data_IF_611332740229
#
_entry.id   IF_611332740229
#
_cell.length_a   1.000
_cell.length_b   1.000
_cell.length_c   1.000
_cell.angle_alpha   90.00
_cell.angle_beta   90.00
_cell.angle_gamma   90.00
#
_symmetry.space_group_name_H-M   'P 1'
#
loop_
_entity.id
_entity.type
_entity.pdbx_description
1 polymer ?
#
# COMPACT_ATOMS: atom_id res chain seq x y z
N UNK A 1 -20.70 0.85 -14.51
CA UNK A 1 -19.36 0.53 -14.54
C UNK A 1 -19.08 0.34 -12.99
N UNK A 2 -17.78 -0.37 -13.17
CA UNK A 2 -17.40 -1.04 -11.88
C UNK A 2 -16.30 -0.83 -11.44
N UNK A 3 -15.99 0.08 -10.47
CA UNK A 3 -13.98 0.39 -10.59
C UNK A 3 -14.09 -0.27 -8.86
N UNK A 4 -12.65 -0.19 -8.68
CA UNK A 4 -12.15 -0.62 -7.07
C UNK A 4 -10.42 -0.17 -7.34
N UNK A 5 -10.75 0.13 -6.14
CA UNK A 5 -9.37 1.01 -5.72
C UNK A 5 -8.76 0.69 -4.87
N UNK A 6 -7.65 1.06 -3.96
CA UNK A 6 -6.82 0.96 -3.09
C UNK A 6 -7.41 2.00 -2.41
N UNK A 7 -8.10 2.32 -1.16
CA UNK A 7 -8.34 3.78 -0.56
C UNK A 7 -7.94 3.58 0.75
N UNK A 8 -8.96 4.22 1.69
CA UNK A 8 -8.60 4.17 2.99
C UNK A 8 -10.16 4.07 3.71
N UNK A 9 -10.37 3.67 4.70
CA UNK A 9 -11.52 3.38 5.37
C UNK A 9 -12.20 4.79 6.13
N UNK A 10 -11.35 5.87 6.75
CA UNK A 10 -10.96 7.14 7.42
C UNK A 10 -10.97 8.63 6.22
N UNK A 11 -11.49 9.61 6.84
CA UNK A 11 -11.44 10.83 5.84
C UNK A 11 -9.91 11.59 6.21
N UNK A 12 -9.41 10.77 7.23
CA UNK A 12 -8.02 11.59 7.30
C UNK A 12 -7.22 9.92 6.45
N UNK A 13 -6.24 11.44 5.54
CA UNK A 13 -5.40 10.69 4.35
C UNK A 13 -4.28 10.26 5.58
N UNK A 14 -4.00 10.52 6.77
CA UNK A 14 -2.89 10.11 7.52
C UNK A 14 -2.80 8.74 8.37
N UNK A 15 -4.09 8.12 7.69
CA UNK A 15 -4.53 6.98 8.73
C UNK A 15 -3.45 6.04 8.07
N UNK A 16 -3.54 4.78 9.44
CA UNK A 16 -2.75 3.36 9.37
C UNK A 16 -2.92 3.08 7.92
N UNK A 17 -4.27 2.86 7.51
CA UNK A 17 -4.59 1.88 6.57
C UNK A 17 -4.07 2.26 4.86
N UNK A 18 -3.84 3.54 4.96
CA UNK A 18 -3.14 3.65 3.79
C UNK A 18 -1.77 3.96 3.39
N UNK A 19 -1.24 3.77 4.56
CA UNK A 19 0.34 4.64 4.58
C UNK A 19 1.42 3.63 5.52
N UNK A 20 0.92 2.45 5.94
CA UNK A 20 2.40 2.12 6.24
C UNK A 20 3.07 1.59 5.62
N UNK A 21 2.47 1.02 4.22
CA UNK A 21 3.35 0.43 3.32
C UNK A 21 4.83 1.23 2.55
N UNK A 22 4.21 2.34 2.62
CA UNK A 22 5.20 3.93 2.26
C UNK A 22 6.10 4.40 2.99
N UNK A 23 5.54 4.61 4.48
CA UNK A 23 6.20 4.51 6.10
C UNK A 23 7.42 3.44 6.15
N UNK A 24 7.06 2.52 5.89
CA UNK A 24 8.48 1.04 5.80
C UNK A 24 9.37 1.18 5.13
N UNK A 25 8.61 1.90 3.27
CA UNK A 25 9.68 1.96 2.66
C UNK A 25 10.22 3.00 2.98
N UNK A 26 10.02 4.43 3.36
CA UNK A 26 10.65 5.47 4.17
C UNK A 26 12.09 4.83 4.67
N UNK A 27 11.24 4.08 5.86
CA UNK A 27 12.23 3.88 6.79
C UNK A 27 13.52 3.12 6.10
N UNK A 28 13.24 2.23 5.00
CA UNK A 28 14.28 1.22 3.99
C UNK A 28 15.16 2.30 3.45
N UNK A 29 14.41 3.38 2.72
CA UNK A 29 14.83 4.69 1.92
C UNK A 29 16.17 5.01 3.46
N UNK A 30 15.65 5.49 4.71
CA UNK A 30 16.67 6.41 5.47
C UNK A 30 17.61 5.23 5.97
N UNK A 31 17.42 3.77 5.92
CA UNK A 31 18.69 2.89 6.29
C UNK A 31 19.90 3.00 5.43
N UNK A 32 19.46 3.32 3.77
CA UNK A 32 20.35 3.63 2.81
C UNK A 32 20.97 5.39 2.84
N UNK A 33 20.42 6.14 3.68
CA UNK A 33 21.22 7.16 3.74
C UNK A 33 22.27 6.90 5.20
N UNK A 34 21.86 6.42 5.97
CA UNK A 34 22.27 6.35 7.40
C UNK A 34 24.03 5.51 6.83
N UNK A 35 24.07 4.76 5.50
CA UNK A 35 24.94 4.22 4.83
C UNK A 35 25.76 4.98 3.84
N UNK A 36 25.36 6.29 3.73
CA UNK A 36 25.87 6.71 2.84
C UNK A 36 25.64 6.62 1.18
N UNK A 37 24.71 5.79 0.81
CA UNK A 37 24.57 5.15 -0.31
C UNK A 37 23.61 5.96 -1.30
N UNK A 38 22.62 6.89 -0.50
CA UNK A 38 21.86 8.11 -1.33
C UNK A 38 21.63 9.30 -0.50
N UNK A 39 21.80 9.67 -0.99
CA UNK A 39 21.52 11.71 -0.11
C UNK A 39 19.97 11.62 0.45
N UNK A 40 19.75 12.10 1.71
CA UNK A 40 18.43 12.48 2.21
C UNK A 40 17.93 13.63 1.57
N UNK A 41 18.29 14.46 0.69
CA UNK A 41 18.00 15.17 -0.23
C UNK A 41 16.91 14.81 -1.47
N UNK A 42 17.80 13.48 -1.75
CA UNK A 42 17.05 12.31 -2.48
C UNK A 42 15.61 11.97 -2.41
N UNK A 43 15.41 11.43 -0.89
CA UNK A 43 14.28 11.22 -0.17
C UNK A 43 13.63 12.46 0.08
N UNK A 44 13.43 13.74 0.34
CA UNK A 44 12.75 14.67 0.55
C UNK A 44 12.27 14.67 -0.46
N UNK A 45 12.50 15.39 -1.79
CA UNK A 45 12.84 15.38 -3.06
C UNK A 45 11.36 14.75 -3.57
N UNK A 46 11.54 13.45 -3.23
CA UNK A 46 10.40 12.24 -3.67
C UNK A 46 8.99 11.94 -3.65
N UNK A 47 8.35 11.98 -4.13
CA UNK A 47 6.83 11.56 -3.73
C UNK A 47 6.43 10.45 -4.91
N UNK A 48 5.52 9.80 -3.73
CA UNK A 48 4.89 8.05 -4.92
C UNK A 48 3.60 9.34 -5.20
N UNK A 49 3.39 9.00 -6.67
CA UNK A 49 2.20 9.22 -7.21
C UNK A 49 0.94 7.91 -7.35
N UNK A 50 0.79 8.10 -6.20
CA UNK A 50 -0.16 7.23 -5.65
C UNK A 50 -0.92 7.70 -4.39
N UNK A 51 -2.38 7.96 -4.82
CA UNK A 51 -3.43 8.79 -3.54
C UNK A 51 -4.66 7.65 -3.44
N UNK A 52 -4.64 7.06 -2.26
CA UNK A 52 -5.58 6.16 -1.58
C UNK A 52 -6.71 6.95 -1.18
N UNK A 53 -7.42 7.30 -1.88
CA UNK A 53 -8.91 7.92 -1.67
C UNK A 53 -9.88 7.05 -0.53
N UNK A 54 -10.66 7.87 0.24
CA UNK A 54 -11.93 7.89 1.13
C UNK A 54 -13.09 7.21 0.05
N UNK A 55 -14.47 6.32 0.39
CA UNK A 55 -15.39 6.30 -0.65
C UNK A 55 -15.97 7.66 -0.81
N UNK A 56 -16.33 8.46 0.60
CA UNK A 56 -16.71 9.79 0.46
C UNK A 56 -15.97 10.83 -0.70
N UNK A 57 -14.80 10.86 -0.57
CA UNK A 57 -14.18 11.53 -2.22
C UNK A 57 -14.53 11.53 -3.51
N UNK A 58 -14.76 9.41 -3.60
CA UNK A 58 -14.81 9.17 -4.83
C UNK A 58 -16.56 9.67 -4.89
N UNK A 59 -17.00 9.37 -4.22
CA UNK A 59 -18.72 9.76 -4.20
C UNK A 59 -18.64 11.19 -4.69
N UNK A 60 -17.90 12.39 -3.86
CA UNK A 60 -17.96 13.80 -4.46
C UNK A 60 -17.58 14.03 -5.59
N UNK A 61 -16.43 13.29 -6.31
CA UNK A 61 -15.88 13.43 -7.28
C UNK A 61 -16.48 13.09 -8.46
N UNK A 62 -17.52 11.86 -8.47
CA UNK A 62 -18.60 11.07 -9.54
C UNK A 62 -19.72 12.10 -9.91
N UNK A 63 -20.33 12.83 -8.51
CA UNK A 63 -21.72 13.44 -8.17
C UNK A 63 -21.01 15.32 -8.96
N UNK A 64 -19.82 15.61 -8.72
CA UNK A 64 -19.24 16.95 -9.08
C UNK A 64 -19.15 16.58 -10.59
N UNK A 65 -18.77 15.44 -11.46
CA UNK A 65 -18.51 15.39 -12.70
C UNK A 65 -19.70 15.21 -13.83
N UNK A 66 -20.72 14.12 -12.71
CA UNK A 66 -22.47 14.08 -13.47
C UNK A 66 -22.74 13.62 -14.40
N UNK A 67 -22.22 12.68 -14.96
CA UNK A 67 -22.23 11.75 -15.93
C UNK A 67 -22.28 10.35 -15.37
N UNK A 68 -22.64 10.06 -14.04
CA UNK A 68 -22.79 8.39 -13.52
C UNK A 68 -23.50 9.08 -12.36
N UNK A 69 -24.50 8.36 -12.47
CA UNK A 69 -25.47 7.37 -10.74
C UNK A 69 -24.53 6.77 -9.79
N UNK A 70 -24.20 6.87 -8.72
CA UNK A 70 -23.63 6.16 -8.24
C UNK A 70 -24.51 5.09 -7.55
N UNK A 71 -24.56 3.76 -7.89
CA UNK A 71 -25.70 2.67 -7.95
C UNK A 71 -25.27 2.01 -5.92
N UNK A 72 -24.00 1.87 -5.85
CA UNK A 72 -22.72 1.19 -4.64
C UNK A 72 -22.39 1.29 -4.73
N UNK A 73 -21.88 1.85 -2.93
CA UNK A 73 -20.65 1.67 -2.64
C UNK A 73 -20.19 0.68 -1.55
N UNK A 74 -18.97 0.67 -1.65
CA UNK A 74 -18.59 -0.64 -0.07
C UNK A 74 -17.07 -0.51 -0.20
N UNK A 75 -16.72 -0.89 1.26
CA UNK A 75 -15.52 -0.83 1.40
C UNK A 75 -14.98 -1.69 2.28
N UNK A 76 -13.54 -2.32 2.14
CA UNK A 76 -13.56 -3.68 2.72
C UNK A 76 -11.94 -4.11 3.02
N UNK A 77 -11.32 -4.84 3.75
CA UNK A 77 -10.29 -4.79 3.91
C UNK A 77 -10.17 -6.16 3.22
N UNK A 78 -8.37 -6.20 2.73
CA UNK A 78 -7.77 -7.15 2.80
C UNK A 78 -6.16 -7.52 2.82
N UNK A 79 -6.48 -8.51 3.91
CA UNK A 79 -4.59 -8.43 4.46
C UNK A 79 -3.78 -8.46 3.15
N UNK A 80 -2.57 -8.01 3.54
CA UNK A 80 -1.13 -7.87 3.22
C UNK A 80 -0.44 -9.04 1.76
N UNK A 81 -0.63 -9.97 3.36
CA UNK A 81 -0.26 -11.10 3.08
C UNK A 81 -1.55 -12.11 2.88
N UNK A 82 -1.67 -11.95 1.67
CA UNK A 82 -2.95 -13.69 1.68
C UNK A 82 -2.89 -14.91 2.08
N UNK A 83 -2.03 -15.16 2.57
CA UNK A 83 -1.82 -16.29 2.96
C UNK A 83 -2.09 -16.43 4.59
N UNK A 84 -1.69 -15.02 5.11
CA UNK A 84 -2.60 -14.95 6.36
C UNK A 84 -3.78 -15.27 6.73
N UNK A 85 -4.70 -15.03 5.97
CA UNK A 85 -6.10 -14.89 5.67
C UNK A 85 -6.70 -13.57 6.26
N UNK A 86 -7.95 -13.15 6.39
CA UNK A 86 -8.25 -12.34 6.66
C UNK A 86 -9.23 -12.23 8.11
N UNK A 87 -9.25 -13.42 8.97
CA UNK A 87 -9.77 -14.09 10.47
C UNK A 87 -8.60 -14.40 11.24
N UNK A 88 -8.33 -13.94 12.15
CA UNK A 88 -7.28 -13.65 12.97
C UNK A 88 -7.67 -15.24 14.12
N UNK A 89 -8.50 -16.21 13.59
CA UNK A 89 -8.98 -17.32 14.62
C UNK A 89 -8.93 -18.77 14.20
N UNK A 90 -8.79 -18.93 12.62
CA UNK A 90 -9.19 -20.47 12.21
C UNK A 90 -8.49 -21.07 11.96
N UNK A 91 -6.83 -20.32 11.35
CA UNK A 91 -6.19 -21.76 10.51
C UNK A 91 -5.36 -21.50 12.01
N UNK A 92 -5.23 -22.33 12.82
CA UNK A 92 -4.10 -23.07 13.75
C UNK A 92 -3.32 -24.28 12.86
N UNK A 93 -2.94 -24.44 11.48
CA UNK A 93 -1.95 -25.04 10.76
C UNK A 93 -1.44 -23.86 9.68
N UNK A 94 -1.47 -22.73 9.80
CA UNK A 94 -0.59 -22.56 9.28
C UNK A 94 0.73 -21.44 9.97
N UNK A 95 2.08 -21.93 10.05
CA UNK A 95 3.13 -21.70 10.15
C UNK A 95 3.19 -20.39 9.62
N UNK A 96 3.30 -19.30 10.57
CA UNK A 96 3.62 -18.15 10.41
C UNK A 96 5.35 -17.72 9.99
N UNK A 97 5.76 -17.92 9.04
CA UNK A 97 6.68 -17.46 8.79
C UNK A 97 7.02 -15.88 8.62
N UNK A 98 7.64 -15.51 9.42
CA UNK A 98 7.51 -13.69 9.12
C UNK A 98 8.71 -13.51 8.01
N UNK A 99 9.39 -13.91 7.92
CA UNK A 99 10.01 -13.69 6.78
C UNK A 99 9.49 -13.73 5.23
N UNK A 100 8.86 -15.00 5.22
CA UNK A 100 8.81 -15.44 3.73
C UNK A 100 7.40 -14.51 3.31
N UNK A 101 6.52 -14.28 4.41
CA UNK A 101 5.21 -13.15 4.41
C UNK A 101 5.65 -12.01 4.23
N UNK A 102 6.81 -11.38 4.96
CA UNK A 102 7.86 -9.82 5.01
C UNK A 102 8.61 -9.62 3.17
N UNK A 103 8.97 -10.86 2.70
CA UNK A 103 9.11 -10.92 1.23
C UNK A 103 7.75 -11.14 0.49
N UNK A 104 7.09 -11.72 0.30
CA UNK A 104 5.60 -11.79 -0.36
C UNK A 104 5.24 -10.22 -0.94
N UNK A 105 4.89 -9.74 0.62
CA UNK A 105 4.58 -8.76 0.46
C UNK A 105 5.45 -7.38 -0.02
N UNK A 106 6.75 -7.45 0.28
CA UNK A 106 7.63 -6.56 -0.27
C UNK A 106 7.65 -6.96 -2.01
N UNK A 107 7.27 -7.73 -2.49
CA UNK A 107 7.72 -8.27 -3.75
C UNK A 107 6.59 -7.98 -4.56
N UNK A 108 5.18 -7.87 -4.33
CA UNK A 108 4.14 -7.10 -4.26
C UNK A 108 4.40 -5.28 -4.42
N UNK A 109 4.76 -4.78 -4.09
CA UNK A 109 4.92 -3.43 -3.93
C UNK A 109 6.46 -3.26 -4.57
N UNK A 110 7.40 -3.82 -4.90
CA UNK A 110 8.28 -3.94 -5.84
C UNK A 110 7.97 -3.87 -7.20
N UNK A 111 6.75 -4.63 -7.58
CA UNK A 111 6.35 -5.10 -9.00
C UNK A 111 5.71 -3.70 -9.51
N UNK A 112 5.12 -2.40 -8.03
CA UNK A 112 4.78 -1.58 -8.68
C UNK A 112 5.32 -0.13 -8.42
N UNK A 113 6.36 -0.64 -7.73
CA UNK A 113 6.83 0.77 -7.41
C UNK A 113 8.70 0.58 -8.17
N UNK A 114 9.27 -0.19 -8.55
CA UNK A 114 10.43 -0.39 -8.98
C UNK A 114 10.80 0.44 -9.50
N UNK A 115 10.37 0.70 -10.58
CA UNK A 115 10.21 1.15 -11.88
C UNK A 115 10.77 3.01 -11.37
N UNK A 116 9.68 3.46 -10.77
CA UNK A 116 10.10 4.83 -10.49
C UNK A 116 11.04 5.08 -9.35
N UNK A 117 11.23 3.66 -8.56
CA UNK A 117 12.05 3.96 -7.59
C UNK A 117 13.34 3.84 -8.30
N UNK A 118 13.29 3.25 -9.25
CA UNK A 118 14.95 3.26 -9.90
C UNK A 118 15.00 3.77 -10.67
N UNK A 119 14.35 4.83 -11.47
CA UNK A 119 14.19 6.06 -11.89
C UNK A 119 14.87 7.49 -10.96
N UNK A 120 14.68 7.57 -10.11
CA UNK A 120 14.71 8.63 -9.05
C UNK A 120 16.03 8.22 -8.43
N UNK A 121 16.22 6.87 -8.22
CA UNK A 121 17.53 6.61 -6.95
C UNK A 121 18.52 5.78 -7.70
N UNK A 122 18.15 5.23 -8.69
CA UNK A 122 19.26 4.40 -9.30
C UNK A 122 18.90 2.92 -9.54
N UNK A 123 18.99 2.50 -10.46
CA UNK A 123 18.95 1.12 -10.53
C UNK A 123 19.89 0.43 -9.59
N UNK A 124 20.50 0.16 -8.84
CA UNK A 124 21.95 -0.19 -8.25
C UNK A 124 21.45 -0.25 -7.20
N UNK A 125 20.80 0.68 -6.39
CA UNK A 125 19.74 0.54 -4.67
C UNK A 125 19.19 -0.23 -4.86
N UNK A 126 18.45 -0.50 -5.62
CA UNK A 126 16.67 -1.56 -5.94
C UNK A 126 17.05 -2.62 -5.02
N UNK A 127 17.99 -3.63 -5.19
CA UNK A 127 17.78 -4.81 -4.55
C UNK A 127 18.07 -4.80 -2.92
N UNK A 128 18.92 -3.96 -2.35
CA UNK A 128 19.51 -3.71 -1.29
C UNK A 128 18.03 -2.88 -0.29
N UNK A 129 17.42 -2.06 -1.09
CA UNK A 129 16.19 -1.35 -0.60
C UNK A 129 15.26 -2.18 -0.36
N UNK A 130 14.75 -3.06 -0.94
CA UNK A 130 13.76 -4.08 -1.38
C UNK A 130 14.05 -5.55 0.01
N UNK A 131 15.75 -5.64 -0.14
CA UNK A 131 16.37 -6.45 0.81
C UNK A 131 15.90 -5.65 2.47
N UNK A 132 15.43 -4.62 2.71
CA UNK A 132 15.53 -3.95 3.85
C UNK A 132 14.10 -3.37 4.12
N UNK A 133 12.90 -3.42 3.04
CA UNK A 133 12.08 -3.54 3.17
C UNK A 133 11.38 -4.82 3.68
N UNK A 134 11.66 -5.83 2.97
CA UNK A 134 11.05 -6.83 3.06
C UNK A 134 11.32 -7.32 4.78
N UNK A 135 13.04 -6.58 5.28
CA UNK A 135 13.10 -7.14 6.76
C UNK A 135 11.83 -6.17 7.85
N UNK A 136 11.93 -4.88 7.35
CA UNK A 136 10.83 -4.11 8.01
C UNK A 136 9.77 -4.17 7.91
N UNK A 137 9.07 -4.96 6.84
CA UNK A 137 7.44 -5.86 6.74
C UNK A 137 7.58 -6.99 7.64
N UNK A 138 9.07 -7.57 7.63
CA UNK A 138 8.24 -9.06 8.63
C UNK A 138 8.60 -8.49 9.78
N UNK A 139 9.25 -7.58 10.10
CA UNK A 139 8.85 -6.87 11.91
C UNK A 139 7.80 -6.57 12.03
N UNK A 140 7.00 -5.54 11.02
CA UNK A 140 5.73 -4.96 11.35
C UNK A 140 4.55 -6.42 11.01
N UNK A 141 4.56 -7.27 10.45
CA UNK A 141 3.92 -8.47 10.29
C UNK A 141 3.57 -9.21 11.60
N UNK A 142 4.41 -9.23 12.35
CA UNK A 142 5.00 -10.03 13.17
C UNK A 142 4.46 -9.36 14.59
N UNK A 143 3.83 -8.43 14.46
CA UNK A 143 2.85 -7.50 15.33
C UNK A 143 1.68 -7.45 15.60
N UNK A 144 1.34 -6.82 13.94
CA UNK A 144 0.25 -6.18 13.29
C UNK A 144 -0.06 -6.94 12.26
N UNK A 145 -1.04 -7.33 12.20
CA UNK A 145 -1.72 -8.40 10.48
C UNK A 145 -2.34 -6.54 10.18
N UNK A 146 -1.81 -6.26 9.10
CA UNK A 146 -2.43 -5.33 8.39
C UNK A 146 -2.93 -5.63 7.11
N UNK A 147 -4.00 -4.81 6.74
CA UNK A 147 -5.22 -4.81 5.84
C UNK A 147 -4.68 -3.38 4.70
N UNK A 148 -5.15 -3.50 3.75
CA UNK A 148 -5.48 -3.21 2.65
C UNK A 148 -7.24 -2.60 2.85
N UNK A 149 -7.25 -0.99 2.95
CA UNK A 149 -8.55 -1.05 2.11
C UNK A 149 -8.64 -1.32 0.94
N UNK A 150 -10.13 -1.77 0.19
CA UNK A 150 -10.53 -1.93 -0.88
C UNK A 150 -11.71 -0.99 -0.82
N UNK A 151 -11.97 0.10 -1.86
CA UNK A 151 -13.17 0.60 -1.93
C UNK A 151 -13.89 0.23 -3.37
N UNK A 152 -15.09 -0.31 -3.28
CA UNK A 152 -15.59 -0.66 -4.57
C UNK A 152 -16.87 0.31 -5.05
N UNK A 153 -16.82 0.58 -6.20
CA UNK A 153 -18.46 1.73 -6.20
C UNK A 153 -18.69 1.05 -7.56
N UNK A 154 -19.96 0.60 -7.97
CA UNK A 154 -20.59 0.89 -9.04
C UNK A 154 -21.05 2.02 -9.18
N UNK A 155 -20.71 2.54 -10.53
CA UNK A 155 -21.84 3.11 -11.50
C UNK A 155 -22.90 2.89 -12.56
N UNK A 156 -23.96 3.51 -12.39
CA UNK A 156 -24.41 3.43 -13.86
C UNK A 156 -24.29 4.78 -14.59
N UNK A 157 -24.40 5.07 -15.54
CA UNK A 157 -24.15 6.33 -16.46
C UNK A 157 -25.65 6.69 -16.87
N UNK A 158 -25.87 7.98 -16.70
CA UNK A 158 -27.25 8.76 -16.82
C UNK A 158 -27.61 8.73 -18.72
N UNK A 159 -27.21 8.64 -19.17
CA UNK A 159 -27.38 8.85 -20.74
C UNK A 159 -26.89 8.00 -21.20
#
# INVERSE_FOLDING_TARGET
MLVTLTGRSTVDPTSKDCCYLWELLTKSLFDLVAQGIIEESAVDSFNIPHYNPCGEEIREIVEMEGSFDVDKEDAFGICWDPDLGNDVGNNKDIIFDKYKSGQKVANCVRAFAESLLASHFGETIIDNLFTRYAHHMAEHLAIERTKFVTVLISMTRKY
#
